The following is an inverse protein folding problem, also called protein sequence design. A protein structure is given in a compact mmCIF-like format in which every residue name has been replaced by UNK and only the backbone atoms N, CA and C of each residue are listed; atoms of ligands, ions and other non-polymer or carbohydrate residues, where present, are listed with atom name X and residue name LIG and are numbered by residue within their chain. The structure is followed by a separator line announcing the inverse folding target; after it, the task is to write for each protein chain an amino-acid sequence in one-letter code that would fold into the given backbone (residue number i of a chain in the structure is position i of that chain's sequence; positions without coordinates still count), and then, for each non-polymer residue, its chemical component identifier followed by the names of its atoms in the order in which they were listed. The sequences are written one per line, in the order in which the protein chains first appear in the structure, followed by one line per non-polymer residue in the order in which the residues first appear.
data_IF_341291865078
#
_entry.id   IF_341291865078
#
_cell.length_a   1.000
_cell.length_b   1.000
_cell.length_c   1.000
_cell.angle_alpha   90.00
_cell.angle_beta   90.00
_cell.angle_gamma   90.00
#
_symmetry.space_group_name_H-M   'P 1'
#
loop_
_entity.id
_entity.type
_entity.pdbx_description
1 polymer ?
#
# COMPACT_ATOMS: atom_id res chain seq x y z
N UNK A 1 24.19 29.34 -1.37
CA UNK A 1 23.23 30.31 -1.37
C UNK A 1 22.01 29.65 -1.65
N UNK A 2 20.92 29.75 -0.67
CA UNK A 2 19.89 28.76 -0.51
C UNK A 2 19.08 28.75 -1.44
N UNK A 3 18.70 27.84 -2.69
CA UNK A 3 18.23 28.19 -3.74
C UNK A 3 16.10 28.79 -3.10
N UNK A 4 16.14 29.70 -3.57
CA UNK A 4 14.46 30.18 -3.48
C UNK A 4 13.72 28.85 -4.54
N UNK A 5 13.50 27.83 -3.86
CA UNK A 5 12.06 26.96 -3.82
C UNK A 5 11.30 28.11 -3.38
N UNK A 6 10.07 28.63 -4.31
CA UNK A 6 9.03 29.24 -4.11
C UNK A 6 8.14 28.55 -3.14
N UNK A 7 8.49 27.70 -2.40
CA UNK A 7 8.03 27.40 -1.28
C UNK A 7 6.92 28.30 -0.11
N UNK A 8 5.93 28.70 0.06
CA UNK A 8 5.65 29.45 1.17
C UNK A 8 5.99 29.29 2.52
N UNK A 9 5.86 30.21 2.98
CA UNK A 9 6.60 30.05 4.51
C UNK A 9 6.17 29.38 5.38
N UNK A 10 4.84 28.73 5.18
CA UNK A 10 4.35 27.42 5.80
C UNK A 10 4.86 26.16 5.71
N UNK A 11 5.44 25.75 7.28
CA UNK A 11 5.74 24.12 7.23
C UNK A 11 5.35 23.24 6.55
N UNK A 12 6.07 22.45 5.71
CA UNK A 12 5.67 21.57 5.01
C UNK A 12 5.20 20.76 5.32
N UNK A 13 4.87 20.32 6.70
CA UNK A 13 3.88 19.95 7.16
C UNK A 13 2.17 19.83 7.20
N UNK A 14 1.75 21.12 6.29
CA UNK A 14 0.47 22.11 6.45
C UNK A 14 0.31 21.80 5.31
N UNK A 15 1.26 21.63 3.88
CA UNK A 15 0.82 21.98 2.84
C UNK A 15 0.06 19.97 2.73
N UNK A 16 -0.73 20.08 1.43
CA UNK A 16 -1.30 18.70 1.04
C UNK A 16 -0.30 18.20 -0.09
N UNK A 17 -0.31 16.92 -0.20
CA UNK A 17 0.64 16.10 -1.11
C UNK A 17 0.69 16.95 -2.66
N UNK A 18 -0.72 16.93 -3.55
CA UNK A 18 -1.07 18.03 -3.83
C UNK A 18 -0.30 19.13 -4.63
N UNK A 19 -0.43 19.74 -3.28
CA UNK A 19 0.06 21.13 -3.14
C UNK A 19 1.58 21.55 -2.86
N UNK A 20 2.43 20.55 -2.53
CA UNK A 20 3.50 20.07 -2.60
C UNK A 20 4.49 20.03 -3.80
N UNK A 21 3.57 18.67 -4.45
CA UNK A 21 4.04 18.41 -5.57
C UNK A 21 3.77 19.54 -7.00
N UNK A 22 2.92 20.53 -6.39
CA UNK A 22 2.71 21.65 -7.65
C UNK A 22 3.60 22.72 -7.54
N UNK A 23 3.72 22.95 -6.03
CA UNK A 23 4.64 24.11 -5.84
C UNK A 23 6.22 23.37 -6.51
N UNK A 24 6.57 21.92 -6.10
CA UNK A 24 7.81 21.59 -6.93
C UNK A 24 8.19 21.73 -7.90
N UNK A 25 6.68 20.67 -8.89
CA UNK A 25 7.23 20.32 -10.35
C UNK A 25 5.43 21.22 -10.75
N UNK A 26 4.81 22.14 -10.61
CA UNK A 26 3.94 22.74 -11.41
C UNK A 26 2.90 21.64 -11.41
N UNK A 27 2.54 21.47 -13.01
CA UNK A 27 1.15 21.14 -13.10
C UNK A 27 1.49 19.69 -13.12
N UNK A 28 2.64 19.26 -13.82
CA UNK A 28 2.99 18.04 -14.17
C UNK A 28 3.11 16.70 -12.52
N UNK A 29 3.58 17.91 -11.44
CA UNK A 29 3.62 17.55 -10.27
C UNK A 29 2.52 17.20 -9.54
N UNK A 30 1.10 18.43 -9.62
CA UNK A 30 -0.56 17.68 -9.33
C UNK A 30 -0.83 16.75 -10.82
N UNK A 31 -0.41 16.16 -11.69
CA UNK A 31 -1.00 15.26 -12.39
C UNK A 31 -0.23 13.99 -11.73
N UNK A 32 0.34 13.89 -11.72
CA UNK A 32 1.84 12.49 -11.17
C UNK A 32 0.50 12.59 -9.64
N UNK A 33 0.47 12.78 -9.19
CA UNK A 33 -0.31 12.79 -7.55
C UNK A 33 -1.60 12.26 -7.92
N UNK A 34 -2.49 12.81 -9.00
CA UNK A 34 -3.26 12.36 -9.27
C UNK A 34 -3.71 10.97 -9.90
N UNK A 35 -2.36 10.72 -10.80
CA UNK A 35 -2.82 8.83 -11.34
C UNK A 35 -1.95 8.16 -10.30
N UNK A 36 -1.00 8.73 -9.41
CA UNK A 36 -0.81 7.51 -8.18
C UNK A 36 -1.87 7.77 -7.50
N UNK A 37 -2.75 7.97 -7.27
CA UNK A 37 -3.50 8.35 -6.21
C UNK A 37 -5.16 7.07 -6.99
N UNK A 38 -5.29 7.28 -8.12
CA UNK A 38 -6.24 6.67 -9.29
C UNK A 38 -5.51 4.96 -9.36
N UNK A 39 -4.06 4.89 -9.28
CA UNK A 39 -3.75 3.79 -10.04
C UNK A 39 -3.85 2.95 -8.02
N UNK A 40 -3.37 3.48 -7.18
CA UNK A 40 -3.83 3.10 -5.77
C UNK A 40 -4.65 2.41 -5.13
N UNK A 41 -5.87 3.20 -5.52
CA UNK A 41 -7.45 3.34 -5.23
C UNK A 41 -7.85 2.20 -5.78
N UNK A 42 -7.73 1.65 -7.21
CA UNK A 42 -8.73 1.14 -7.76
C UNK A 42 -8.84 -1.02 -6.68
N UNK A 43 -7.00 -1.23 -6.80
CA UNK A 43 -7.14 -2.17 -5.89
C UNK A 43 -7.70 -2.16 -4.81
N UNK A 44 -7.21 -1.12 -3.75
CA UNK A 44 -7.47 -0.27 -2.75
C UNK A 44 -9.26 -0.65 -2.17
N UNK A 45 -9.87 0.18 -3.06
CA UNK A 45 -11.01 -0.02 -2.97
C UNK A 45 -11.97 -1.59 -3.26
N UNK A 46 -11.31 -1.94 -4.57
CA UNK A 46 -11.54 -3.56 -4.38
C UNK A 46 -11.19 -4.38 -3.34
N UNK A 47 -10.44 -4.77 -2.95
CA UNK A 47 -10.02 -5.18 -1.51
C UNK A 47 -10.94 -5.03 -0.18
N UNK A 48 -11.23 -3.69 0.18
CA UNK A 48 -12.20 -3.33 0.90
C UNK A 48 -13.63 -3.96 0.32
N UNK A 49 -13.75 -3.89 -0.70
CA UNK A 49 -15.25 -4.14 -0.83
C UNK A 49 -15.64 -5.51 -1.13
N UNK A 50 -14.37 -6.54 -1.24
CA UNK A 50 -14.40 -7.80 -0.86
C UNK A 50 -14.53 -8.57 0.78
N UNK A 51 -13.89 -7.30 1.27
CA UNK A 51 -13.37 -7.36 3.09
C UNK A 51 -15.46 -7.42 3.30
N UNK A 52 -15.83 -6.16 2.89
CA UNK A 52 -17.26 -5.59 3.35
C UNK A 52 -18.16 -6.71 2.92
N UNK A 53 -17.98 -7.19 1.87
CA UNK A 53 -18.82 -8.81 1.04
C UNK A 53 -18.99 -9.77 2.36
N UNK A 54 -17.60 -10.14 2.66
CA UNK A 54 -17.70 -10.87 4.05
C UNK A 54 -18.41 -10.80 5.42
N UNK A 55 -18.91 -9.78 5.55
CA UNK A 55 -19.88 -9.00 6.93
C UNK A 55 -21.25 -8.84 5.94
N UNK A 56 -21.07 -8.69 4.83
CA UNK A 56 -22.45 -8.41 4.53
C UNK A 56 -22.92 -9.71 3.28
N UNK A 57 -23.31 -10.72 3.68
CA UNK A 57 -23.71 -11.74 2.53
C UNK A 57 -24.99 -11.17 1.73
N UNK A 58 -24.80 -11.61 0.13
CA UNK A 58 -25.98 -11.71 -0.54
C UNK A 58 -25.75 -10.40 -1.53
N UNK A 59 -24.90 -9.10 -0.90
CA UNK A 59 -25.07 -7.79 -1.73
C UNK A 59 -23.90 -7.93 -2.87
N UNK A 60 -24.20 -7.77 -3.96
CA UNK A 60 -23.70 -7.32 -5.15
C UNK A 60 -22.46 -6.65 -4.66
N UNK A 61 -21.61 -7.14 -5.58
CA UNK A 61 -19.81 -6.90 -5.51
C UNK A 61 -19.78 -4.99 -6.20
N UNK A 62 -20.75 -4.89 -7.35
CA UNK A 62 -20.56 -3.59 -7.18
C UNK A 62 -20.90 -2.21 -6.42
N UNK A 63 -22.18 -2.58 -5.83
CA UNK A 63 -23.38 -1.74 -4.48
C UNK A 63 -21.78 -1.67 -3.85
N UNK A 64 -21.57 -2.88 -3.06
CA UNK A 64 -20.27 -2.96 -1.80
C UNK A 64 -19.22 -1.90 -2.26
N UNK A 65 -18.53 -1.94 -3.26
CA UNK A 65 -17.36 -1.29 -3.89
C UNK A 65 -17.99 0.56 -4.17
N UNK A 66 -19.04 0.44 -4.69
CA UNK A 66 -19.82 2.25 -4.49
C UNK A 66 -20.09 2.63 -3.15
N UNK A 67 -20.44 1.90 -2.20
CA UNK A 67 -21.02 2.36 -1.20
C UNK A 67 -18.94 2.86 -0.23
N UNK A 68 -18.52 2.03 -0.07
CA UNK A 68 -17.32 1.73 0.09
C UNK A 68 -16.55 3.17 -0.72
N UNK A 69 -16.46 3.34 -1.86
CA UNK A 69 -16.21 4.36 -2.26
C UNK A 69 -16.60 5.96 -2.06
N UNK A 70 -18.03 5.98 -1.73
CA UNK A 70 -18.97 7.04 -1.49
C UNK A 70 -18.65 7.39 0.04
N UNK A 71 -18.36 6.63 1.01
CA UNK A 71 -18.49 6.74 1.86
C UNK A 71 -17.19 7.19 2.52
N UNK A 72 -15.72 6.49 1.41
CA UNK A 72 -14.46 7.47 1.20
C UNK A 72 -14.87 8.70 0.63
N UNK A 73 -15.20 8.86 -0.04
CA UNK A 73 -14.80 10.26 -0.78
C UNK A 73 -15.98 11.53 0.41
N UNK A 74 -17.11 10.78 1.11
CA UNK A 74 -17.72 11.98 1.73
C UNK A 74 -16.53 12.45 3.15
N UNK A 75 -16.04 11.30 3.67
CA UNK A 75 -14.65 11.61 4.72
C UNK A 75 -13.71 12.17 3.70
N UNK A 76 -13.47 11.98 2.49
CA UNK A 76 -12.11 12.74 2.32
C UNK A 76 -12.28 14.36 2.07
N UNK A 77 -13.97 14.48 1.84
CA UNK A 77 -13.89 15.98 2.02
C UNK A 77 -14.67 16.87 3.42
N UNK A 78 -13.95 16.07 4.34
CA UNK A 78 -13.30 16.51 5.64
C UNK A 78 -11.94 17.04 5.93
N UNK A 79 -11.66 18.84 6.41
CA UNK A 79 -10.69 18.89 6.69
C UNK A 79 -9.79 18.20 7.65
N UNK A 80 -10.21 17.24 8.50
CA UNK A 80 -9.51 16.88 9.46
C UNK A 80 -8.81 15.44 9.29
N UNK A 81 -9.06 14.91 8.18
CA UNK A 81 -7.99 14.12 7.42
C UNK A 81 -6.80 14.52 7.11
N UNK A 82 -6.49 15.46 6.68
CA UNK A 82 -5.35 15.52 6.25
C UNK A 82 -4.44 16.46 7.24
N UNK A 83 -5.58 16.99 8.50
CA UNK A 83 -4.44 17.64 9.53
C UNK A 83 -4.00 15.98 10.88
N UNK A 84 -4.83 14.90 10.89
CA UNK A 84 -4.75 13.95 11.30
C UNK A 84 -4.34 12.93 10.47
N UNK A 85 -3.62 12.74 9.50
CA UNK A 85 -3.41 11.81 8.39
C UNK A 85 -2.11 10.68 9.28
N UNK A 86 -0.94 11.16 9.65
CA UNK A 86 0.01 10.73 10.25
C UNK A 86 -0.66 9.95 11.11
N UNK A 87 -1.23 10.38 12.39
CA UNK A 87 -1.52 9.90 13.52
C UNK A 87 -2.26 8.73 12.99
N UNK A 88 -3.10 9.33 12.12
CA UNK A 88 -4.43 7.86 11.60
C UNK A 88 -4.07 6.72 11.32
N UNK A 89 -3.01 7.19 10.34
CA UNK A 89 -2.02 6.04 9.74
C UNK A 89 -1.51 4.98 10.58
N UNK A 90 -0.52 5.81 11.26
CA UNK A 90 0.37 5.40 12.65
C UNK A 90 -0.63 4.38 13.45
N UNK A 91 -1.86 4.91 13.82
CA UNK A 91 -2.71 4.28 14.94
C UNK A 91 -3.47 3.11 14.26
N UNK A 92 -3.50 2.96 12.67
CA UNK A 92 -4.06 2.14 12.16
C UNK A 92 -3.22 0.96 11.89
N UNK A 93 -1.70 1.03 11.44
CA UNK A 93 -0.71 0.53 11.56
C UNK A 93 -0.72 -0.07 12.56
N UNK A 94 -0.98 0.60 13.70
CA UNK A 94 -0.02 -0.13 15.10
C UNK A 94 -1.42 -1.14 15.57
N UNK A 95 -2.87 -1.38 14.95
CA UNK A 95 -4.02 -1.92 14.93
C UNK A 95 -4.20 -2.92 14.30
N UNK A 96 -3.55 -2.66 12.62
CA UNK A 96 -3.62 -3.84 12.35
C UNK A 96 -1.98 -4.27 12.33
N UNK A 97 -0.82 -4.77 12.69
CA UNK A 97 0.22 -4.96 13.02
C UNK A 97 -0.02 -6.57 13.52
N UNK A 98 -0.55 -6.67 15.01
CA UNK A 98 -0.87 -7.88 15.53
C UNK A 98 -1.86 -8.72 14.22
N UNK A 99 -2.63 -8.06 13.63
CA UNK A 99 -3.03 -9.03 12.73
C UNK A 99 -2.11 -9.86 11.94
N UNK A 100 -1.05 -9.20 11.27
CA UNK A 100 -0.26 -9.94 10.60
C UNK A 100 0.58 -10.39 10.93
N UNK A 101 1.10 -9.97 11.96
CA UNK A 101 1.98 -10.91 13.23
C UNK A 101 1.21 -12.66 13.67
N UNK A 102 -0.24 -12.76 13.61
CA UNK A 102 -0.88 -13.71 13.75
C UNK A 102 -1.02 -14.36 12.52
N UNK A 103 -1.18 -13.97 11.41
CA UNK A 103 -1.31 -14.73 10.32
C UNK A 103 -0.01 -15.24 9.82
N UNK A 104 1.16 -14.86 9.96
CA UNK A 104 2.55 -15.06 9.55
C UNK A 104 2.51 -16.10 10.42
N UNK A 105 2.57 -16.15 11.90
CA UNK A 105 2.92 -17.45 12.47
C UNK A 105 1.76 -18.33 12.37
N UNK A 106 0.79 -18.17 12.13
CA UNK A 106 0.04 -19.45 11.58
C UNK A 106 0.11 -19.97 10.39
N UNK A 107 0.54 -19.55 9.46
CA UNK A 107 1.24 -19.91 8.28
C UNK A 107 2.30 -20.37 7.78
N UNK A 108 3.29 -19.62 8.77
CA UNK A 108 4.76 -19.74 7.97
C UNK A 108 5.85 -20.42 9.38
N UNK A 109 5.18 -20.40 10.87
CA UNK A 109 5.82 -21.11 11.82
C UNK A 109 4.92 -22.16 12.41
N UNK A 110 3.45 -21.98 12.39
CA UNK A 110 3.07 -23.55 12.90
C UNK A 110 3.62 -24.50 12.63
N UNK A 111 3.45 -24.55 10.78
CA UNK A 111 4.04 -25.81 10.00
C UNK A 111 5.13 -26.03 10.31
N UNK A 112 6.29 -25.46 11.26
CA UNK A 112 7.31 -25.43 11.30
C UNK A 112 7.64 -26.18 12.73
N UNK A 113 6.94 -25.72 13.58
CA UNK A 113 7.01 -26.54 15.00
C UNK A 113 6.11 -27.32 15.22
N UNK A 114 5.02 -27.66 14.43
CA UNK A 114 4.56 -29.10 14.23
C UNK A 114 2.76 -28.03 14.96
N UNK A 115 2.69 -27.71 14.78
CA UNK A 115 1.01 -26.87 15.39
C UNK A 115 0.13 -27.36 14.12
N UNK A 116 -0.58 -27.39 14.33
CA UNK A 116 -1.89 -27.19 13.55
C UNK A 116 -2.60 -25.81 12.88
N UNK A 117 -2.68 -25.90 11.49
CA UNK A 117 -3.01 -24.77 11.08
C UNK A 117 -4.44 -24.67 11.26
N UNK A 118 -5.16 -22.99 11.06
CA UNK A 118 -6.90 -22.90 10.91
C UNK A 118 -6.88 -23.39 12.55
N UNK A 119 -6.73 -24.16 13.80
CA UNK A 119 -6.83 -25.18 14.61
C UNK A 119 -7.55 -24.77 15.73
N UNK A 120 -8.15 -23.46 15.28
CA UNK A 120 -9.30 -22.73 16.29
C UNK A 120 -10.84 -23.02 15.37
N UNK A 121 -10.67 -23.06 13.64
CA UNK A 121 -11.81 -23.41 13.05
C UNK A 121 -11.69 -24.85 12.67
N UNK A 122 -10.72 -25.46 13.15
CA UNK A 122 -11.02 -26.65 13.09
C UNK A 122 -11.73 -27.79 13.96
N UNK A 123 -11.54 -27.08 15.67
CA UNK A 123 -12.38 -27.48 16.70
C UNK A 123 -13.55 -26.61 16.82
N UNK A 124 -14.38 -26.48 15.89
CA UNK A 124 -14.78 -25.57 15.64
C UNK A 124 -15.52 -24.42 17.13
N UNK A 125 -14.33 -23.64 17.14
CA UNK A 125 -14.53 -22.82 18.17
C UNK A 125 -15.08 -21.33 17.51
N UNK A 126 -16.08 -20.64 17.92
CA UNK A 126 -16.56 -19.59 17.07
C UNK A 126 -15.69 -18.16 16.98
N UNK A 127 -15.00 -18.13 18.35
CA UNK A 127 -14.30 -17.19 19.22
C UNK A 127 -12.42 -17.85 19.23
N UNK A 128 -11.64 -17.33 18.57
CA UNK A 128 -10.12 -17.88 18.91
C UNK A 128 -9.40 -16.78 19.94
N UNK A 129 -9.77 -16.80 20.84
CA UNK A 129 -9.98 -16.28 22.61
C UNK A 129 -7.82 -16.02 22.08
N UNK A 130 -7.10 -17.37 22.00
CA UNK A 130 -5.97 -17.12 21.47
C UNK A 130 -5.03 -15.98 20.99
N UNK A 131 -6.44 -15.78 19.81
CA UNK A 131 -5.81 -14.40 18.67
C UNK A 131 -5.99 -13.07 19.17
N UNK A 132 -7.15 -13.73 19.80
CA UNK A 132 -7.86 -11.98 20.74
C UNK A 132 -7.08 -11.63 22.02
N UNK A 133 -6.23 -12.48 22.98
CA UNK A 133 -5.62 -12.01 23.68
C UNK A 133 -3.89 -11.24 23.10
N UNK A 134 -3.55 -11.97 22.30
CA UNK A 134 -2.18 -12.14 21.33
C UNK A 134 -2.41 -10.92 20.91
N UNK A 135 -3.45 -10.74 20.33
CA UNK A 135 -3.58 -8.98 19.15
C UNK A 135 -4.55 -7.86 21.17
N UNK A 136 -4.70 -8.42 21.48
CA UNK A 136 -5.56 -7.48 22.40
C UNK A 136 -4.01 -7.09 23.27
N UNK A 137 -3.30 -7.82 24.03
CA UNK A 137 -2.27 -7.31 25.17
C UNK A 137 -1.01 -6.65 24.55
N UNK A 138 -0.90 -6.70 23.41
CA UNK A 138 0.39 -6.21 22.62
C UNK A 138 -0.23 -4.67 22.19
N UNK A 139 -1.26 -4.49 21.26
CA UNK A 139 -1.92 -3.64 21.39
C UNK A 139 -2.10 -2.46 22.73
N UNK A 140 -2.84 -2.76 23.30
CA UNK A 140 -3.23 -2.05 24.75
C UNK A 140 -1.49 -1.26 25.55
N UNK A 141 -0.72 -2.50 25.60
CA UNK A 141 1.02 -2.45 25.95
C UNK A 141 1.47 -0.91 25.17
N UNK A 142 0.61 -0.70 23.92
CA UNK A 142 1.42 0.08 22.58
C UNK A 142 0.72 1.19 23.03
N UNK A 143 -0.36 1.31 23.35
CA UNK A 143 -1.09 2.13 23.24
C UNK A 143 -0.58 3.12 24.66
N UNK A 144 -0.43 2.65 25.71
CA UNK A 144 0.23 2.87 27.02
C UNK A 144 1.80 3.17 26.88
N UNK A 145 2.40 2.99 25.96
CA UNK A 145 4.03 3.34 25.55
C UNK A 145 3.32 4.48 24.75
N UNK A 146 2.86 4.59 23.91
CA UNK A 146 3.03 5.59 23.27
C UNK A 146 2.37 7.32 24.18
N UNK A 147 1.24 6.72 25.02
CA UNK A 147 0.57 8.20 25.54
C UNK A 147 1.70 8.39 26.74
N UNK A 148 2.39 7.62 27.29
CA UNK A 148 4.10 7.49 28.18
C UNK A 148 5.04 8.51 27.28
N UNK A 149 5.05 8.43 25.81
CA UNK A 149 5.75 9.13 25.32
C UNK A 149 7.53 8.66 25.10
N UNK A 150 7.19 7.13 25.58
CA UNK A 150 8.45 6.22 26.18
C UNK A 150 9.25 6.12 24.54
N UNK A 151 8.21 5.71 23.64
CA UNK A 151 8.88 4.79 22.55
C UNK A 151 7.85 5.77 21.44
N UNK A 152 7.62 6.70 20.14
CA UNK A 152 7.04 7.09 19.04
C UNK A 152 6.42 6.12 18.24
N UNK A 153 5.51 6.30 17.81
CA UNK A 153 4.48 5.43 17.10
C UNK A 153 4.68 4.56 16.31
N UNK A 154 5.70 5.28 15.31
CA UNK A 154 6.76 4.58 14.04
C UNK A 154 7.13 3.24 14.64
N UNK A 155 8.09 3.34 15.92
CA UNK A 155 8.99 2.28 16.70
C UNK A 155 8.05 1.28 17.40
N UNK A 156 7.03 0.96 17.80
CA UNK A 156 6.36 0.14 18.08
C UNK A 156 5.94 -0.63 17.44
N UNK A 157 6.06 -0.53 15.94
CA UNK A 157 5.80 -1.52 15.36
C UNK A 157 6.06 -3.12 15.13
N UNK A 158 7.74 -2.78 15.54
CA UNK A 158 7.84 -3.99 15.95
C UNK A 158 8.16 -4.95 17.08
N UNK A 159 8.30 -4.27 18.65
CA UNK A 159 8.03 -4.84 18.98
C UNK A 159 6.60 -5.00 19.75
N UNK A 160 5.13 -4.69 19.25
CA UNK A 160 4.07 -5.26 18.80
C UNK A 160 4.12 -6.60 18.09
N UNK A 161 4.93 -6.19 16.59
CA UNK A 161 5.04 -8.05 15.73
C UNK A 161 5.70 -8.91 16.63
N UNK A 162 6.74 -8.79 17.50
CA UNK A 162 7.31 -9.55 18.02
C UNK A 162 6.21 -10.20 19.64
N UNK A 163 5.87 -8.71 20.41
CA UNK A 163 5.04 -9.61 21.39
C UNK A 163 3.76 -10.32 20.94
N UNK A 164 2.74 -9.74 20.15
CA UNK A 164 1.75 -10.38 19.58
C UNK A 164 2.28 -12.14 18.74
N UNK A 165 3.58 -12.02 18.12
CA UNK A 165 4.06 -13.35 17.67
C UNK A 165 4.40 -14.73 18.92
N UNK A 166 5.33 -14.05 19.56
CA UNK A 166 5.38 -14.86 21.03
C UNK A 166 3.86 -15.49 21.58
N UNK A 167 3.37 -14.38 22.08
CA UNK A 167 1.92 -14.61 22.93
C UNK A 167 1.02 -15.56 22.12
N UNK A 168 1.30 -15.33 20.61
CA UNK A 168 -0.24 -15.84 20.03
C UNK A 168 0.42 -17.45 19.89
N UNK A 169 1.94 -17.57 19.69
CA UNK A 169 2.26 -19.37 19.45
C UNK A 169 1.73 -19.93 20.84
N UNK A 170 2.48 -19.07 22.35
CA UNK A 170 1.89 -19.30 23.42
C UNK A 170 0.63 -19.89 24.00
N UNK A 171 -0.38 -18.74 23.64
CA UNK A 171 -1.47 -18.99 23.92
C UNK A 171 -2.58 -19.87 23.45
N UNK A 172 -2.05 -20.15 21.74
CA UNK A 172 -2.50 -21.22 21.14
C UNK A 172 -1.89 -23.07 21.18
N UNK A 173 -0.30 -22.69 21.92
CA UNK A 173 -0.11 -24.11 22.49
C UNK A 173 -0.82 -24.57 23.72
N UNK A 174 -1.58 -23.46 24.62
CA UNK A 174 -2.29 -23.52 25.79
C UNK A 174 -3.53 -23.94 25.55
N UNK A 175 -3.81 -23.30 23.94
CA UNK A 175 -5.61 -23.62 23.94
C UNK A 175 -5.60 -25.36 22.95
N UNK A 176 -4.44 -25.78 22.62
CA UNK A 176 -4.22 -27.60 22.18
C UNK A 176 -4.25 -26.95 20.77
N UNK A 177 -3.73 -26.17 20.30
CA UNK A 177 -2.85 -26.09 18.71
C UNK A 177 -1.81 -27.12 18.79
N UNK A 178 -1.20 -27.64 19.41
CA UNK A 178 -0.07 -28.87 20.03
C UNK A 178 -1.00 -30.49 19.10
N UNK A 179 -2.28 -30.16 19.43
CA UNK A 179 -3.02 -31.89 18.59
C UNK A 179 -3.08 -31.74 17.39
N UNK A 180 -2.37 -33.23 16.91
CA UNK A 180 -2.14 -33.56 15.30
C UNK A 180 -3.67 -33.62 14.97
N UNK A 181 -4.35 -32.40 14.26
CA UNK A 181 -5.59 -32.38 13.70
C UNK A 181 -5.29 -32.63 12.21
N UNK A 182 -6.21 -33.14 12.10
CA UNK A 182 -6.32 -34.37 10.45
C UNK A 182 -5.56 -33.11 9.14
N UNK A 183 -4.46 -33.20 9.01
CA UNK A 183 -4.15 -32.66 7.57
C UNK A 183 -4.80 -32.13 6.50
N UNK A 184 -4.70 -30.78 6.39
CA UNK A 184 -5.41 -29.80 4.92
C UNK A 184 -5.60 -30.85 3.85
N UNK A 185 -6.18 -30.70 2.99
CA UNK A 185 -6.04 -31.35 1.90
C UNK A 185 -4.54 -30.38 1.41
N UNK A 186 -3.61 -30.59 0.74
CA UNK A 186 -2.56 -29.91 0.67
C UNK A 186 -3.32 -28.97 -0.27
N UNK A 187 -3.15 -27.36 0.23
CA UNK A 187 -4.31 -26.70 -0.58
C UNK A 187 -3.30 -26.51 -2.12
N UNK A 188 -4.17 -27.24 -3.00
CA UNK A 188 -3.32 -27.54 -4.69
C UNK A 188 -2.60 -26.01 -4.85
N UNK A 189 -1.27 -26.57 -5.02
CA UNK A 189 -0.17 -25.54 -4.93
C UNK A 189 -1.13 -24.42 -6.40
N UNK A 190 -1.68 -23.28 -5.44
CA UNK A 190 -2.30 -22.45 -7.32
C UNK A 190 -3.70 -23.58 -7.55
N UNK A 191 -4.61 -23.03 -7.65
CA UNK A 191 -5.24 -23.40 -8.92
C UNK A 191 -4.15 -23.11 -9.85
N UNK A 192 -4.03 -23.54 -11.23
CA UNK A 192 -2.92 -23.31 -11.78
C UNK A 192 -3.64 -22.21 -12.82
N UNK A 193 -2.92 -20.95 -12.50
CA UNK A 193 -3.61 -19.82 -12.95
C UNK A 193 -4.54 -20.23 -14.34
N UNK A 194 -6.12 -19.45 -13.85
CA UNK A 194 -6.85 -20.09 -14.94
C UNK A 194 -6.60 -19.61 -16.02
N UNK A 195 -6.71 -20.76 -17.26
CA UNK A 195 -5.98 -21.25 -18.66
C UNK A 195 -6.11 -19.87 -19.18
N UNK A 196 -4.57 -19.33 -19.39
CA UNK A 196 -4.47 -18.25 -19.94
C UNK A 196 -5.77 -17.63 -20.97
N UNK A 197 -6.68 -16.77 -20.87
CA UNK A 197 -8.10 -16.69 -21.73
C UNK A 197 -6.87 -16.69 -23.04
N UNK A 198 -7.14 -17.47 -24.21
CA UNK A 198 -6.90 -17.29 -25.58
C UNK A 198 -5.29 -16.31 -25.61
N UNK A 199 -3.71 -16.63 -25.72
CA UNK A 199 -3.22 -15.86 -25.85
C UNK A 199 -3.69 -14.95 -26.92
N UNK A 200 -4.19 -13.40 -27.01
CA UNK A 200 -4.40 -12.64 -27.73
C UNK A 200 -3.31 -12.72 -27.62
N UNK A 201 -2.68 -13.30 -29.52
CA UNK A 201 -1.53 -13.59 -30.08
C UNK A 201 -0.91 -12.08 -30.10
N UNK A 202 0.10 -11.56 -29.28
CA UNK A 202 0.56 -10.38 -29.25
C UNK A 202 1.42 -10.52 -30.41
N UNK A 203 0.62 -9.35 -31.26
CA UNK A 203 1.71 -8.84 -32.68
C UNK A 203 2.50 -8.60 -32.42
N UNK A 204 3.39 -9.47 -33.15
CA UNK A 204 4.87 -9.09 -33.30
C UNK A 204 5.52 -7.33 -33.20
N UNK A 205 5.95 -7.03 -32.07
CA UNK A 205 5.92 -5.31 -32.71
C UNK A 205 6.61 -5.07 -34.00
N UNK A 206 6.31 -3.88 -34.22
CA UNK A 206 7.39 -3.88 -35.53
C UNK A 206 8.77 -3.12 -34.82
N UNK A 207 9.36 -4.33 -34.73
CA UNK A 207 10.81 -4.37 -33.83
C UNK A 207 11.22 -2.52 -34.04
N UNK A 208 11.46 -1.89 -34.79
CA UNK A 208 12.22 -0.18 -35.24
C UNK A 208 10.89 0.28 -33.79
N UNK A 209 9.77 0.34 -34.00
CA UNK A 209 8.56 1.44 -33.20
C UNK A 209 9.31 0.92 -31.31
N UNK A 210 9.51 -0.43 -31.24
CA UNK A 210 9.17 -0.75 -30.36
C UNK A 210 10.61 -0.38 -29.19
N UNK A 211 11.95 -0.56 -30.17
CA UNK A 211 13.44 0.10 -29.69
C UNK A 211 12.97 1.83 -29.61
N UNK A 212 12.73 2.42 -30.68
CA UNK A 212 12.79 3.46 -30.64
C UNK A 212 11.63 4.38 -29.76
N UNK A 213 10.63 3.60 -29.16
CA UNK A 213 10.18 4.38 -28.46
C UNK A 213 10.23 3.84 -26.81
N UNK A 214 11.10 2.80 -26.40
CA UNK A 214 11.19 2.33 -25.37
C UNK A 214 12.98 3.69 -25.42
N UNK A 215 13.89 4.04 -26.39
CA UNK A 215 14.60 4.53 -26.34
C UNK A 215 14.87 5.76 -25.89
N UNK A 216 13.34 6.42 -26.37
CA UNK A 216 12.47 7.90 -25.94
C UNK A 216 12.46 7.79 -24.64
N UNK A 217 11.38 6.87 -24.28
CA UNK A 217 10.78 6.76 -22.69
C UNK A 217 12.18 6.73 -21.67
N UNK A 218 13.58 5.98 -22.13
CA UNK A 218 14.74 6.26 -21.12
C UNK A 218 15.42 7.59 -21.05
N UNK A 219 15.60 7.91 -22.06
CA UNK A 219 16.30 9.46 -22.58
C UNK A 219 15.28 10.51 -21.29
N UNK A 220 13.54 10.53 -22.08
CA UNK A 220 13.35 11.55 -21.25
C UNK A 220 12.97 11.16 -19.71
N UNK A 221 13.27 9.85 -19.23
CA UNK A 221 13.25 9.49 -17.92
C UNK A 221 14.61 10.08 -16.89
N UNK A 222 15.56 10.01 -18.09
CA UNK A 222 16.96 10.44 -17.50
C UNK A 222 16.94 11.97 -17.61
N UNK A 223 16.20 12.68 -18.41
CA UNK A 223 16.30 14.20 -18.43
C UNK A 223 15.26 14.41 -17.16
N UNK A 224 14.63 13.56 -16.50
CA UNK A 224 13.50 13.77 -15.80
C UNK A 224 14.59 13.97 -14.37
N UNK A 225 15.67 13.04 -14.36
CA UNK A 225 16.57 13.15 -13.23
C UNK A 225 17.87 14.36 -13.44
N UNK A 226 18.28 14.42 -14.51
CA UNK A 226 19.03 15.71 -14.59
C UNK A 226 18.84 17.02 -14.85
N UNK A 227 17.38 17.23 -15.15
CA UNK A 227 16.88 18.56 -15.02
C UNK A 227 16.78 18.89 -13.54
N UNK A 228 16.07 18.73 -12.51
CA UNK A 228 16.26 18.85 -11.05
C UNK A 228 17.73 19.33 -10.90
N UNK A 229 18.81 18.01 -11.18
CA UNK A 229 20.04 18.57 -10.95
C UNK A 229 21.01 19.76 -11.36
N UNK A 230 20.64 20.26 -13.00
CA UNK A 230 21.06 21.08 -13.43
C UNK A 230 20.40 22.80 -12.44
N UNK A 231 18.85 22.70 -12.43
CA UNK A 231 18.33 23.65 -10.99
C UNK A 231 19.12 23.50 -10.21
N UNK A 232 19.27 22.64 -9.73
CA UNK A 232 20.38 22.42 -8.12
C UNK A 232 21.66 23.31 -8.48
N UNK A 233 22.41 23.21 -9.13
CA UNK A 233 23.65 23.75 -9.90
C UNK A 233 23.67 24.64 -10.23
N UNK A 234 22.72 25.71 -10.35
CA UNK A 234 22.40 27.27 -10.66
C UNK A 234 22.20 27.57 -11.90
N UNK A 235 22.01 26.22 -12.84
CA UNK A 235 22.29 26.44 -14.27
C UNK A 235 20.82 26.68 -14.98
N UNK A 236 19.93 26.42 -14.22
CA UNK A 236 18.31 26.50 -14.62
C UNK A 236 17.85 27.27 -14.41
N UNK A 237 16.76 28.50 -14.84
CA UNK A 237 15.91 29.12 -14.28
C UNK A 237 14.84 28.47 -13.78
N UNK A 238 13.68 28.43 -12.50
CA UNK A 238 12.59 27.50 -12.06
C UNK A 238 11.51 28.12 -13.34
N UNK A 239 11.55 29.18 -14.14
CA UNK A 239 10.27 28.80 -15.05
C UNK A 239 10.58 28.06 -16.07
N UNK A 240 11.43 28.22 -16.52
CA UNK A 240 12.37 27.09 -17.69
C UNK A 240 12.15 26.02 -17.20
N UNK A 241 12.71 25.34 -16.05
CA UNK A 241 12.53 24.14 -15.86
C UNK A 241 11.23 23.64 -15.77
N UNK A 242 9.93 24.13 -15.08
CA UNK A 242 8.55 23.72 -15.16
C UNK A 242 7.81 23.79 -16.45
N UNK A 243 8.39 24.50 -17.21
CA UNK A 243 7.64 24.63 -18.83
C UNK A 243 8.38 23.50 -19.64
N UNK A 244 9.94 23.25 -19.45
CA UNK A 244 10.25 21.45 -20.12
C UNK A 244 10.31 20.72 -19.43
N UNK A 245 9.75 20.37 -17.89
CA UNK A 245 9.57 19.58 -17.65
C UNK A 245 7.97 18.85 -18.24
N UNK A 246 7.23 19.86 -18.35
CA UNK A 246 5.66 19.91 -18.93
C UNK A 246 6.01 18.61 -20.46
N UNK A 247 7.22 19.31 -21.27
CA UNK A 247 7.23 18.38 -22.80
C UNK A 247 7.60 16.78 -22.31
N UNK A 248 8.95 17.00 -21.66
CA UNK A 248 9.32 16.09 -21.04
C UNK A 248 8.95 14.82 -20.88
N UNK A 249 8.27 15.23 -20.15
CA UNK A 249 7.12 13.93 -18.97
C UNK A 249 5.86 14.02 -20.21
N UNK A 250 5.46 14.73 -20.84
CA UNK A 250 4.24 14.38 -21.99
C UNK A 250 4.88 13.60 -22.81
N UNK A 251 6.38 13.40 -23.61
CA UNK A 251 6.74 13.03 -24.25
C UNK A 251 6.91 11.45 -23.75
N UNK A 252 7.77 11.02 -22.64
CA UNK A 252 7.79 10.31 -21.99
C UNK A 252 6.59 9.26 -21.67
N UNK A 253 5.58 9.86 -20.91
CA UNK A 253 4.05 9.27 -21.07
C UNK A 253 3.27 8.66 -22.70
N UNK A 254 3.59 9.74 -23.71
CA UNK A 254 3.46 9.02 -24.90
C UNK A 254 4.12 7.60 -25.52
N UNK A 255 5.36 7.78 -25.45
CA UNK A 255 6.28 6.90 -25.47
C UNK A 255 6.08 5.79 -25.09
N UNK A 256 6.17 5.78 -23.53
CA UNK A 256 6.07 4.77 -22.80
C UNK A 256 4.68 4.01 -22.79
N UNK A 257 3.33 4.41 -23.12
CA UNK A 257 2.43 3.78 -23.85
C UNK A 257 2.23 3.52 -24.82
N UNK A 258 3.06 3.74 -25.76
CA UNK A 258 3.44 3.14 -26.80
C UNK A 258 4.21 1.85 -26.97
N UNK A 259 4.78 2.02 -25.77
CA UNK A 259 6.03 0.94 -25.84
C UNK A 259 5.76 -0.18 -25.32
N UNK A 260 4.43 -0.04 -24.14
CA UNK A 260 3.90 -1.19 -23.84
C UNK A 260 2.21 -1.65 -24.27
N UNK A 261 1.78 -1.13 -25.68
CA UNK A 261 1.16 -1.43 -26.04
C UNK A 261 1.69 -2.14 -27.00
N UNK A 262 3.27 -2.45 -27.46
CA UNK A 262 3.70 -3.09 -27.96
C UNK A 262 4.27 -3.87 -27.72
N UNK A 263 4.69 -4.51 -25.97
CA UNK A 263 4.89 -5.81 -25.49
C UNK A 263 3.89 -6.63 -25.37
#
# INVERSE_FOLDING_TARGET
AAAKLSLPPTPLVYLDSGEVAFAALGWMGALAVVIAGWTTSNPTLYRAGLALQAVTPGWTRWLVTLIAGGVTTIIACFPFVFRHLLDFVGLYGLLLMPVGAIVVVEHWIFPRIGFARFWSSRKGLSLNWPALLAWAIPLLGAITCWQTGIIHLFFLCIPVWLLTAILYIVFAAMAGARESLPELPKETRSAAPPPRGDDVSAERPAAGLYYFSGAVALVCLALCLVLPALVFAGSMDDRTFKNLLIWVTAVYFVSGTIWISQS
#
